data_IF_689710928923
#
_entry.id   IF_689710928923
#
_cell.length_a   1.000
_cell.length_b   1.000
_cell.length_c   1.000
_cell.angle_alpha   90.00
_cell.angle_beta   90.00
_cell.angle_gamma   90.00
#
_symmetry.space_group_name_H-M   'P 1'
#
loop_
_entity.id
_entity.type
_entity.pdbx_description
1 polymer ?
#
# COMPACT_ATOMS: atom_id res chain seq x y z
N UNK A 1 -41.08 7.13 -10.46
CA UNK A 1 -40.00 6.09 -10.88
C UNK A 1 -38.64 6.82 -10.81
N UNK A 2 -38.00 7.42 -10.19
CA UNK A 2 -36.63 8.18 -10.86
C UNK A 2 -35.27 6.77 -10.58
N UNK A 3 -35.28 6.43 -11.81
CA UNK A 3 -34.00 5.36 -11.84
C UNK A 3 -32.58 5.82 -11.21
N UNK A 4 -32.30 5.47 -10.30
CA UNK A 4 -31.04 5.58 -9.52
C UNK A 4 -29.93 5.38 -10.56
N UNK A 5 -29.19 6.04 -11.04
CA UNK A 5 -28.32 5.98 -11.51
C UNK A 5 -27.20 4.67 -10.66
N UNK A 6 -26.58 3.40 -11.37
CA UNK A 6 -25.54 3.21 -10.70
C UNK A 6 -24.15 3.83 -10.83
N UNK A 7 -23.89 4.01 -9.65
CA UNK A 7 -22.23 4.86 -10.30
C UNK A 7 -21.52 3.56 -10.67
N UNK A 8 -20.88 4.55 -11.74
CA UNK A 8 -19.77 3.89 -12.47
C UNK A 8 -18.72 3.46 -11.70
N UNK A 9 -18.51 2.46 -10.82
CA UNK A 9 -17.30 2.17 -10.02
C UNK A 9 -16.06 2.43 -10.83
N UNK A 10 -15.47 3.07 -11.24
CA UNK A 10 -13.87 3.27 -11.51
C UNK A 10 -13.25 2.19 -11.36
N UNK A 11 -13.23 1.22 -10.96
CA UNK A 11 -12.57 0.24 -10.23
C UNK A 11 -11.20 0.22 -11.98
N UNK A 12 -10.33 0.74 -11.67
CA UNK A 12 -9.42 0.75 -12.43
C UNK A 12 -8.62 -0.82 -12.50
N UNK A 13 -9.65 -1.54 -13.67
CA UNK A 13 -8.93 -2.47 -13.65
C UNK A 13 -7.87 -3.06 -14.39
N UNK A 14 -7.19 -2.20 -15.24
CA UNK A 14 -5.88 -2.14 -15.31
C UNK A 14 -5.01 -1.94 -14.24
N UNK A 15 -5.01 -1.92 -13.14
CA UNK A 15 -4.27 -1.83 -11.67
C UNK A 15 -3.89 -2.86 -11.46
N UNK A 16 -5.62 -3.45 -11.27
CA UNK A 16 -5.63 -4.98 -11.19
C UNK A 16 -4.63 -6.04 -12.20
N UNK A 17 -5.07 -5.95 -12.88
CA UNK A 17 -4.05 -6.60 -13.82
C UNK A 17 -2.66 -6.32 -14.27
N UNK A 18 -1.91 -5.17 -13.79
CA UNK A 18 -0.50 -4.79 -13.93
C UNK A 18 0.10 -5.19 -12.13
N UNK A 19 -0.46 -5.55 -11.49
CA UNK A 19 -0.77 -6.09 -10.06
C UNK A 19 -0.06 -7.68 -10.23
N UNK A 20 -1.06 -8.23 -10.81
CA UNK A 20 -1.08 -9.78 -11.60
C UNK A 20 0.31 -9.82 -12.26
N UNK A 21 0.59 -8.90 -13.03
CA UNK A 21 1.82 -9.67 -13.85
C UNK A 21 3.10 -9.20 -12.91
N UNK A 22 2.86 -7.92 -12.48
CA UNK A 22 3.80 -7.33 -11.62
C UNK A 22 4.00 -9.19 -10.27
N UNK A 23 3.08 -9.58 -9.53
CA UNK A 23 3.31 -10.80 -8.66
C UNK A 23 3.70 -11.97 -9.82
N UNK A 24 3.26 -12.27 -10.71
CA UNK A 24 3.76 -13.35 -11.46
C UNK A 24 5.37 -13.22 -12.06
N UNK A 25 5.78 -11.78 -12.58
CA UNK A 25 7.19 -11.81 -12.47
C UNK A 25 8.15 -11.90 -11.03
N UNK A 26 7.73 -11.50 -10.12
CA UNK A 26 8.43 -11.64 -8.83
C UNK A 26 8.46 -13.19 -8.42
N UNK A 27 6.82 -13.90 -8.55
CA UNK A 27 7.16 -15.59 -8.52
C UNK A 27 8.11 -16.32 -8.88
N UNK A 28 8.22 -15.37 -10.18
CA UNK A 28 9.17 -16.11 -11.62
C UNK A 28 10.58 -15.83 -10.94
N UNK A 29 10.67 -14.71 -10.47
CA UNK A 29 12.18 -14.16 -10.02
C UNK A 29 12.81 -15.18 -8.73
N UNK A 30 11.31 -15.38 -7.98
CA UNK A 30 11.71 -16.20 -7.01
C UNK A 30 12.17 -18.14 -7.02
N UNK A 31 11.70 -17.87 -7.96
CA UNK A 31 11.79 -19.71 -8.20
C UNK A 31 13.38 -19.45 -8.75
N UNK A 32 13.93 -18.35 -9.81
CA UNK A 32 15.19 -18.52 -10.60
C UNK A 32 16.26 -18.43 -9.52
N UNK A 33 15.97 -17.36 -8.32
CA UNK A 33 16.78 -17.01 -7.32
C UNK A 33 16.46 -16.27 -6.28
N UNK A 34 15.88 -17.56 -5.20
CA UNK A 34 15.46 -16.68 -4.49
C UNK A 34 15.91 -15.86 -2.80
N UNK A 35 17.25 -16.08 -3.04
CA UNK A 35 18.15 -15.34 -2.18
C UNK A 35 18.04 -13.43 -2.70
N UNK A 36 18.44 -13.56 -3.74
CA UNK A 36 18.22 -11.97 -4.56
C UNK A 36 16.85 -11.59 -4.39
N UNK A 37 15.83 -12.41 -4.73
CA UNK A 37 14.48 -11.64 -5.03
C UNK A 37 14.24 -11.66 -3.69
N UNK A 38 13.96 -12.53 -2.95
CA UNK A 38 13.75 -11.84 -1.45
C UNK A 38 14.48 -11.11 -0.70
N UNK A 39 15.90 -10.74 -0.87
CA UNK A 39 16.74 -9.96 -0.73
C UNK A 39 15.86 -8.24 -1.30
N UNK A 40 15.19 -8.15 -2.29
CA UNK A 40 14.86 -7.08 -3.19
C UNK A 40 13.40 -6.81 -2.56
N UNK A 41 12.76 -8.03 -2.29
CA UNK A 41 11.55 -7.83 -1.36
C UNK A 41 11.22 -6.80 -0.14
N UNK A 42 12.68 -7.63 1.04
CA UNK A 42 13.02 -7.23 2.22
C UNK A 42 13.31 -5.45 2.12
N UNK A 43 14.05 -5.17 1.06
CA UNK A 43 13.94 -3.96 0.54
C UNK A 43 13.18 -3.13 0.57
N UNK A 44 12.13 -3.19 -0.57
CA UNK A 44 11.10 -2.95 -1.08
C UNK A 44 9.40 -2.68 0.04
N UNK A 45 10.14 -3.92 1.15
CA UNK A 45 9.26 -3.48 2.20
C UNK A 45 9.65 -2.59 3.36
N UNK A 46 10.91 -2.36 3.37
CA UNK A 46 11.33 -1.53 4.36
C UNK A 46 11.34 -0.08 3.70
N UNK A 47 11.53 0.03 2.62
CA UNK A 47 11.00 1.37 2.33
C UNK A 47 9.60 1.52 1.81
N UNK A 48 9.15 0.85 2.08
CA UNK A 48 7.62 0.86 1.61
C UNK A 48 6.77 1.44 3.52
N UNK A 49 7.85 0.70 4.51
CA UNK A 49 7.13 0.92 5.92
C UNK A 49 7.57 2.44 6.13
N UNK A 50 8.93 2.84 5.60
CA UNK A 50 9.77 4.17 5.90
C UNK A 50 8.64 5.29 5.47
N UNK A 51 7.91 4.97 4.57
CA UNK A 51 7.18 6.16 3.13
C UNK A 51 5.97 6.19 4.50
N UNK A 52 5.39 5.14 4.50
CA UNK A 52 4.18 5.05 5.77
C UNK A 52 4.48 5.77 6.75
N UNK A 53 5.27 5.34 7.56
CA UNK A 53 6.06 6.22 8.60
C UNK A 53 6.02 7.35 8.71
N UNK A 54 6.63 7.96 7.64
CA UNK A 54 6.85 9.60 7.21
C UNK A 54 5.41 10.29 7.08
N UNK A 55 4.49 9.49 6.32
CA UNK A 55 3.26 9.91 5.77
C UNK A 55 2.39 9.99 7.37
N UNK A 56 2.54 9.14 8.10
CA UNK A 56 1.85 9.28 9.50
C UNK A 56 2.19 10.30 9.66
N UNK A 57 3.65 10.60 10.33
CA UNK A 57 4.75 11.56 11.22
C UNK A 57 3.76 12.83 10.57
N UNK A 58 4.10 13.19 8.99
CA UNK A 58 3.49 14.39 8.39
C UNK A 58 1.96 14.57 9.05
N UNK A 59 1.00 13.75 9.01
CA UNK A 59 -0.59 13.35 9.34
C UNK A 59 -0.56 14.19 10.43
N UNK A 60 0.46 13.83 11.57
CA UNK A 60 0.26 14.02 13.04
C UNK A 60 0.36 15.92 12.72
N UNK A 61 1.47 16.61 12.19
CA UNK A 61 1.42 18.02 12.47
C UNK A 61 0.40 18.91 11.34
N UNK A 62 -0.25 17.86 10.51
CA UNK A 62 -2.13 18.51 9.73
C UNK A 62 -3.02 18.77 10.48
N UNK A 63 -3.21 17.88 11.31
CA UNK A 63 -4.67 17.32 12.25
C UNK A 63 -4.16 17.40 13.59
N UNK A 64 -3.86 18.78 14.13
CA UNK A 64 -4.41 18.82 15.34
C UNK A 64 -5.37 18.38 16.16
N UNK A 65 -6.72 18.28 15.37
CA UNK A 65 -8.46 17.88 16.19
C UNK A 65 -8.10 16.48 16.83
N UNK A 66 -7.60 15.15 16.37
CA UNK A 66 -7.08 14.37 16.24
C UNK A 66 -6.04 13.38 16.86
N UNK A 67 -5.00 14.51 17.62
CA UNK A 67 -3.97 13.78 17.91
C UNK A 67 -3.54 13.39 18.79
N UNK A 68 -4.78 12.95 19.61
CA UNK A 68 -4.23 11.73 20.57
C UNK A 68 -4.83 10.50 20.13
N UNK A 69 -5.32 10.60 19.49
CA UNK A 69 -6.08 9.24 18.79
C UNK A 69 -5.46 8.48 17.55
N UNK A 70 -4.63 9.43 16.46
CA UNK A 70 -3.44 9.35 15.82
C UNK A 70 -2.09 8.74 16.46
N UNK A 71 -1.63 9.42 17.65
CA UNK A 71 -0.59 8.77 18.56
C UNK A 71 -0.73 7.02 18.97
N UNK A 72 -2.04 7.39 19.26
CA UNK A 72 -2.54 5.98 20.21
C UNK A 72 -2.24 4.99 18.97
N UNK A 73 -3.15 5.13 17.73
CA UNK A 73 -2.52 4.17 16.55
C UNK A 73 -1.44 4.09 16.22
N UNK A 74 -0.66 4.84 15.98
CA UNK A 74 1.09 4.60 15.56
C UNK A 74 1.49 4.43 16.48
N UNK A 75 1.65 4.09 17.98
CA UNK A 75 2.24 3.41 19.06
C UNK A 75 1.39 2.06 19.03
N UNK A 76 0.22 1.25 18.92
CA UNK A 76 -0.25 0.59 18.86
C UNK A 76 0.05 -0.27 17.67
N UNK A 77 0.09 0.28 16.48
CA UNK A 77 0.75 -0.25 15.09
C UNK A 77 1.70 -1.11 15.56
#
# INVERSE_FOLDING_TARGET
MAATAAPKDSTKWWIILVEGILAIILGLLLLVNPIKTAGALVLALGIYWIIIGILDLVSLFRDRTAWGWKLFVGIIA
#
